data_IF_630907677233
#
_entry.id   IF_630907677233
#
_cell.length_a   1.000
_cell.length_b   1.000
_cell.length_c   1.000
_cell.angle_alpha   90.00
_cell.angle_beta   90.00
_cell.angle_gamma   90.00
#
_symmetry.space_group_name_H-M   'P 1'
#
loop_
_entity.id
_entity.type
_entity.pdbx_description
1 polymer ?
#
# COMPACT_ATOMS: atom_id res chain seq x y z
N UNK A 1 8.40 -6.22 -8.57
CA UNK A 1 6.93 -5.70 -7.45
C UNK A 1 7.12 -6.24 -6.16
N UNK A 2 7.19 -7.06 -5.73
CA UNK A 2 6.75 -7.95 -4.53
C UNK A 2 7.86 -6.88 -3.56
N UNK A 3 9.05 -7.03 -3.40
CA UNK A 3 9.76 -6.20 -2.20
C UNK A 3 9.34 -4.95 -2.00
N UNK A 4 8.65 -4.20 -3.12
CA UNK A 4 8.14 -2.78 -3.00
C UNK A 4 6.92 -2.71 -2.12
N UNK A 5 6.27 -4.10 -2.72
CA UNK A 5 4.81 -4.31 -2.11
C UNK A 5 5.03 -4.21 -0.39
N UNK A 6 6.07 -5.17 0.40
CA UNK A 6 6.25 -5.20 1.70
C UNK A 6 6.76 -3.89 2.44
N UNK A 7 8.06 -3.01 1.36
CA UNK A 7 8.66 -1.45 1.64
C UNK A 7 6.89 -0.72 1.99
N UNK A 8 6.01 -0.35 1.28
CA UNK A 8 4.62 -0.04 0.99
C UNK A 8 4.36 -0.20 2.37
N UNK A 9 3.86 -1.30 2.86
CA UNK A 9 3.34 -1.92 4.04
C UNK A 9 3.86 -1.30 4.85
N UNK A 10 4.97 -1.52 5.10
CA UNK A 10 5.85 -0.97 6.12
C UNK A 10 5.91 0.27 6.01
N UNK A 11 5.31 1.11 5.41
CA UNK A 11 5.75 2.82 5.34
C UNK A 11 4.09 2.92 6.03
N UNK A 12 3.33 2.10 5.17
CA UNK A 12 1.65 2.41 5.58
C UNK A 12 1.75 2.32 7.09
N UNK A 13 2.28 1.21 7.63
CA UNK A 13 1.96 0.70 8.88
C UNK A 13 3.00 1.85 9.85
N UNK A 14 4.04 2.22 9.97
CA UNK A 14 4.99 3.76 9.85
C UNK A 14 3.97 4.92 9.91
N UNK A 15 3.65 5.18 9.43
CA UNK A 15 2.48 6.18 8.98
C UNK A 15 1.25 6.26 10.15
N UNK A 16 0.70 5.31 10.21
CA UNK A 16 -0.20 4.72 11.37
C UNK A 16 0.42 4.63 12.64
N UNK A 17 1.25 4.11 12.64
CA UNK A 17 1.81 4.02 13.84
C UNK A 17 2.08 5.94 14.55
N UNK A 18 2.84 6.63 13.65
CA UNK A 18 3.05 8.01 13.84
C UNK A 18 1.40 8.69 14.12
N UNK A 19 0.69 8.50 13.39
CA UNK A 19 -1.04 8.95 13.16
C UNK A 19 -1.67 8.67 14.86
N UNK A 20 -1.48 7.23 15.17
CA UNK A 20 -2.05 6.62 16.27
C UNK A 20 -2.15 7.37 17.76
N UNK A 21 -1.32 8.46 18.32
CA UNK A 21 -1.24 8.97 19.35
C UNK A 21 -2.10 9.95 18.99
N UNK A 22 -2.39 10.42 18.17
CA UNK A 22 -2.91 12.06 17.72
C UNK A 22 -5.23 11.72 17.42
N UNK A 23 -4.69 10.27 17.09
CA UNK A 23 -6.71 9.83 16.56
C UNK A 23 -6.93 10.44 17.93
N UNK A 24 -6.72 9.67 19.62
CA UNK A 24 -7.54 10.23 20.38
C UNK A 24 -8.18 11.02 20.87
N UNK A 25 -7.24 12.09 20.18
CA UNK A 25 -7.71 13.50 21.13
C UNK A 25 -8.50 14.15 19.71
N UNK A 26 -8.67 13.21 18.90
CA UNK A 26 -10.35 13.95 17.86
C UNK A 26 -11.39 14.30 19.01
N UNK A 27 -11.24 15.93 19.03
CA UNK A 27 -12.67 16.36 19.99
C UNK A 27 -13.67 16.78 19.22
N UNK A 28 -13.06 17.10 18.27
CA UNK A 28 -14.28 18.53 17.21
C UNK A 28 -14.95 17.25 16.13
N UNK A 29 -16.20 17.60 15.41
CA UNK A 29 -16.70 16.92 14.28
C UNK A 29 -15.56 16.79 12.76
N UNK A 30 -15.10 18.06 12.94
CA UNK A 30 -13.75 17.60 11.46
C UNK A 30 -12.77 17.04 11.73
N UNK A 31 -12.44 17.09 12.79
CA UNK A 31 -11.35 15.99 13.18
C UNK A 31 -11.62 14.72 12.98
N UNK A 32 -12.89 14.40 13.63
CA UNK A 32 -13.35 12.90 13.47
C UNK A 32 -13.84 12.54 12.26
N UNK A 33 -13.93 13.61 11.10
CA UNK A 33 -14.26 13.34 10.01
C UNK A 33 -12.91 12.98 9.14
N UNK A 34 -12.17 14.18 9.51
CA UNK A 34 -10.59 13.71 9.27
C UNK A 34 -10.04 12.23 9.43
N UNK A 35 -10.28 12.03 10.71
CA UNK A 35 -9.24 10.74 11.21
C UNK A 35 -10.40 9.33 10.68
N UNK A 36 -11.18 9.14 10.18
CA UNK A 36 -12.18 8.63 9.66
C UNK A 36 -11.97 8.61 8.42
N UNK A 37 -11.82 9.23 7.56
CA UNK A 37 -11.30 9.28 6.02
C UNK A 37 -10.09 9.00 6.01
N UNK A 38 -9.05 9.44 6.86
CA UNK A 38 -7.21 9.08 7.08
C UNK A 38 -7.49 7.34 7.44
N UNK A 39 -8.57 6.63 7.95
CA UNK A 39 -8.34 5.46 8.26
C UNK A 39 -8.71 4.21 7.18
N UNK A 40 -9.99 5.30 6.36
CA UNK A 40 -10.51 4.39 5.38
C UNK A 40 -9.35 4.45 4.09
N UNK A 41 -8.75 5.88 3.90
CA UNK A 41 -7.85 5.90 2.99
C UNK A 41 -5.92 4.65 3.19
N UNK A 42 -5.85 4.64 4.63
CA UNK A 42 -4.94 3.83 4.88
C UNK A 42 -5.55 2.03 4.62
N UNK A 43 -6.58 2.20 4.98
CA UNK A 43 -7.21 0.86 4.71
C UNK A 43 -7.11 0.46 3.01
N UNK A 44 -7.67 1.14 2.28
CA UNK A 44 -7.38 1.39 0.81
C UNK A 44 -6.15 0.97 0.22
N UNK A 45 -5.37 1.64 0.76
CA UNK A 45 -3.48 1.31 0.89
C UNK A 45 -3.22 0.23 0.95
N UNK A 46 -3.22 -0.02 2.25
CA UNK A 46 -2.94 -1.33 2.78
C UNK A 46 -3.86 -2.51 1.47
N UNK A 47 -4.95 -2.63 1.57
CA UNK A 47 -5.62 -3.75 0.29
C UNK A 47 -5.31 -3.74 -0.64
N UNK A 48 -4.65 -2.92 -1.34
CA UNK A 48 -4.07 -2.56 -2.23
C UNK A 48 -2.92 -3.15 -2.80
N UNK A 49 -2.38 -3.11 -2.00
CA UNK A 49 -0.79 -3.65 -1.68
C UNK A 49 -0.78 -5.33 -1.29
N UNK A 50 -1.55 -5.23 -0.61
CA UNK A 50 -2.02 -6.86 -0.48
C UNK A 50 -2.63 -7.58 -1.56
N UNK A 51 -3.33 -7.02 -2.09
CA UNK A 51 -4.13 -7.38 -3.59
C UNK A 51 -3.13 -7.76 -4.53
N UNK A 52 -1.99 -6.60 -4.47
CA UNK A 52 -0.96 -6.67 -5.53
C UNK A 52 0.03 -8.12 -5.18
N UNK A 53 0.27 -8.31 -3.74
CA UNK A 53 0.94 -9.40 -3.12
C UNK A 53 0.54 -10.59 -3.16
N UNK A 54 -0.81 -10.52 -3.27
CA UNK A 54 -1.68 -11.78 -3.85
C UNK A 54 -1.22 -12.36 -4.87
N UNK A 55 -0.73 -11.52 -5.70
CA UNK A 55 -1.11 -11.63 -7.61
C UNK A 55 -2.51 -11.23 -8.17
N UNK A 56 -3.80 -11.22 -6.84
CA UNK A 56 -4.91 -11.08 -7.85
C UNK A 56 -5.03 -9.49 -8.81
N UNK A 57 -3.97 -8.83 -8.95
CA UNK A 57 -3.99 -7.69 -9.98
C UNK A 57 -2.60 -8.39 -10.51
N UNK A 58 -2.73 -8.35 -11.91
CA UNK A 58 -1.96 -8.80 -12.89
C UNK A 58 -0.68 -8.16 -12.90
N UNK A 59 0.66 -8.00 -13.29
CA UNK A 59 1.73 -7.33 -13.14
C UNK A 59 1.69 -6.30 -13.91
N UNK A 60 2.52 -5.28 -13.51
CA UNK A 60 2.25 -3.90 -15.28
C UNK A 60 3.08 -4.22 -15.76
N UNK A 61 2.74 -4.06 -17.00
CA UNK A 61 3.49 -4.31 -18.34
C UNK A 61 4.74 -4.31 -18.40
N UNK A 62 5.34 -3.30 -17.28
CA UNK A 62 6.60 -2.66 -17.57
C UNK A 62 7.37 -3.74 -16.77
N UNK A 63 7.05 -4.86 -15.91
CA UNK A 63 7.33 -5.77 -14.92
C UNK A 63 7.27 -7.22 -16.15
N UNK A 64 6.31 -7.26 -16.65
CA UNK A 64 6.14 -8.63 -17.63
C UNK A 64 7.12 -8.38 -18.89
N UNK A 65 7.92 -7.11 -19.12
CA UNK A 65 8.56 -7.40 -20.58
C UNK A 65 9.80 -7.32 -19.80
N UNK A 66 10.41 -7.59 -18.28
CA UNK A 66 11.66 -7.87 -17.81
C UNK A 66 11.84 -8.96 -17.94
N UNK A 67 10.77 -9.66 -17.40
CA UNK A 67 10.71 -11.49 -17.56
C UNK A 67 11.21 -11.83 -19.19
N UNK A 68 10.24 -11.45 -20.15
CA UNK A 68 10.23 -11.87 -21.11
C UNK A 68 11.66 -11.27 -22.10
N UNK A 69 12.62 -10.35 -21.32
CA UNK A 69 13.46 -10.07 -22.05
C UNK A 69 15.25 -11.15 -21.58
N UNK A 70 14.36 -11.48 -20.20
CA UNK A 70 15.14 -13.08 -19.39
C UNK A 70 15.54 -14.04 -20.19
N UNK A 71 14.07 -14.14 -20.73
CA UNK A 71 14.00 -15.69 -21.26
C UNK A 71 14.45 -15.77 -22.72
N UNK A 72 14.30 -14.32 -23.43
CA UNK A 72 14.79 -14.43 -25.41
C UNK A 72 16.44 -14.46 -24.34
N UNK A 73 17.39 -14.10 -23.44
CA UNK A 73 18.92 -14.25 -23.66
C UNK A 73 19.23 -15.52 -23.35
N UNK A 74 17.97 -16.25 -22.93
CA UNK A 74 18.70 -17.94 -22.50
C UNK A 74 18.44 -18.85 -23.56
N UNK A 75 18.55 -18.08 -24.96
CA UNK A 75 18.05 -18.63 -26.39
C UNK A 75 19.47 -18.96 -27.31
#
# INVERSE_FOLDING_TARGET
>A
MRHYAVLRLLLAGFFLYMAWPSIPYAVTPIELAFWGGWLIFFLLIVGANIASLLQMIQPPIMEQQKERQRQTYNY
#
